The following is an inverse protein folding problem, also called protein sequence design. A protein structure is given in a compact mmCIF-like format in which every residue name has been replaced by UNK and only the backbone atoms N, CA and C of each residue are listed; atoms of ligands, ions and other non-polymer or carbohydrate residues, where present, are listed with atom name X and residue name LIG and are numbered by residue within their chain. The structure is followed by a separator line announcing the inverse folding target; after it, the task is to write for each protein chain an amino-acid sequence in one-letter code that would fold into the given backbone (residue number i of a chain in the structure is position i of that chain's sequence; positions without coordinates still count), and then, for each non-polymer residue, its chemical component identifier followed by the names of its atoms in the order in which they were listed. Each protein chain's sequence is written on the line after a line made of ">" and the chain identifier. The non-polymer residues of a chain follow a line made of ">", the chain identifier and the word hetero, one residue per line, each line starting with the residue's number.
data_IF_581383419146
#
_entry.id   IF_581383419146
#
_cell.length_a   1.000
_cell.length_b   1.000
_cell.length_c   1.000
_cell.angle_alpha   90.00
_cell.angle_beta   90.00
_cell.angle_gamma   90.00
#
_symmetry.space_group_name_H-M   'P 1'
#
loop_
_entity.id
_entity.type
_entity.pdbx_description
1 polymer ?
#
# COMPACT_ATOMS: atom_id res chain seq x y z
N UNK A 1 7.27 6.74 2.95
CA UNK A 1 6.46 5.93 3.96
C UNK A 1 6.02 4.71 2.99
N UNK A 2 6.75 3.16 3.76
CA UNK A 2 6.19 2.17 3.27
C UNK A 2 5.61 1.09 4.49
N UNK A 3 4.50 1.21 3.80
CA UNK A 3 3.13 0.64 4.93
C UNK A 3 3.36 -1.02 4.76
N UNK A 4 3.93 -1.84 5.94
CA UNK A 4 3.84 -2.89 5.91
C UNK A 4 2.17 -3.71 6.66
N UNK A 5 1.98 -4.38 6.27
CA UNK A 5 0.49 -4.85 6.67
C UNK A 5 0.65 -6.03 6.69
N UNK A 6 0.32 -7.12 7.90
CA UNK A 6 0.12 -8.56 8.25
C UNK A 6 -1.58 -8.31 7.79
N UNK A 7 -1.32 -9.59 6.71
CA UNK A 7 -2.61 -10.27 5.98
C UNK A 7 -3.63 -10.94 6.93
N UNK A 8 -3.36 -11.67 7.69
CA UNK A 8 -4.26 -12.13 8.30
C UNK A 8 -4.91 -11.39 9.61
N UNK A 9 -4.79 -9.91 9.11
CA UNK A 9 -5.66 -9.15 10.45
C UNK A 9 -7.45 -9.47 10.11
N UNK A 10 -8.26 -9.15 11.18
CA UNK A 10 -9.67 -8.56 10.99
C UNK A 10 -9.75 -7.51 10.40
N UNK A 11 -11.07 -7.54 9.48
CA UNK A 11 -11.23 -6.24 8.43
C UNK A 11 -11.30 -4.86 9.47
N UNK A 12 -12.17 -4.74 10.64
CA UNK A 12 -12.50 -4.16 11.50
C UNK A 12 -11.08 -3.24 12.14
N UNK A 13 -9.87 -4.23 12.43
CA UNK A 13 -8.82 -3.90 12.62
C UNK A 13 -8.06 -3.09 11.27
N UNK A 14 -8.13 -3.63 10.20
CA UNK A 14 -7.31 -2.75 8.87
C UNK A 14 -8.20 -1.60 8.72
N UNK A 15 -9.45 -1.36 8.66
CA UNK A 15 -9.82 -0.26 8.42
C UNK A 15 -9.76 1.05 10.05
N UNK A 16 -9.30 0.64 11.38
CA UNK A 16 -8.80 1.13 12.30
C UNK A 16 -7.38 1.64 11.77
N UNK A 17 -6.83 0.88 11.40
CA UNK A 17 -5.45 1.24 10.52
C UNK A 17 -5.63 2.38 9.18
N UNK A 18 -6.07 2.10 8.56
CA UNK A 18 -6.27 2.69 7.28
C UNK A 18 -6.94 4.35 8.45
N UNK A 19 -8.12 4.46 9.08
CA UNK A 19 -8.37 5.83 9.74
C UNK A 19 -7.41 6.64 10.28
N UNK A 20 -6.06 5.57 10.77
CA UNK A 20 -5.16 6.01 11.33
C UNK A 20 -3.76 6.95 10.80
N UNK A 21 -3.91 6.20 10.08
CA UNK A 21 -3.08 6.13 8.91
C UNK A 21 -3.37 7.76 7.87
N UNK A 22 -4.69 7.77 7.45
CA UNK A 22 -5.08 9.01 7.27
C UNK A 22 -4.58 10.00 7.89
N UNK A 23 -4.76 9.86 9.37
CA UNK A 23 -5.07 11.47 9.80
C UNK A 23 -3.07 11.37 10.13
N UNK A 24 -2.35 10.16 10.00
CA UNK A 24 -1.24 10.69 9.83
C UNK A 24 -0.49 11.23 8.78
N UNK A 25 -0.76 10.54 7.74
CA UNK A 25 -0.37 11.37 6.54
C UNK A 25 -0.84 12.87 5.70
N UNK A 26 -2.50 13.13 6.18
CA UNK A 26 -2.69 14.72 6.40
C UNK A 26 -1.61 15.61 7.22
N UNK A 27 -1.43 15.07 8.27
CA UNK A 27 -0.24 15.73 9.24
C UNK A 27 0.79 15.88 8.69
N UNK A 28 1.29 14.90 7.86
CA UNK A 28 2.78 14.95 7.52
C UNK A 28 2.94 15.51 6.07
N UNK A 29 1.71 15.92 5.43
CA UNK A 29 1.18 16.34 4.13
C UNK A 29 1.07 18.25 4.63
N UNK A 30 0.12 18.44 5.51
CA UNK A 30 0.65 19.83 6.24
C UNK A 30 1.89 20.29 6.78
N UNK A 31 2.40 19.65 7.38
CA UNK A 31 4.02 19.95 7.66
C UNK A 31 5.22 20.26 6.44
N UNK A 32 4.79 19.28 5.86
CA UNK A 32 5.77 19.16 4.67
C UNK A 32 5.52 20.74 3.51
N UNK A 33 4.07 21.11 3.91
CA UNK A 33 3.72 22.41 2.97
C UNK A 33 4.08 23.49 3.87
N UNK A 34 4.04 23.51 4.94
CA UNK A 34 4.50 25.12 6.08
C UNK A 34 6.22 25.75 5.44
N UNK A 35 7.17 24.83 4.43
CA UNK A 35 8.15 25.15 4.46
C UNK A 35 8.66 25.52 3.17
N UNK A 36 8.13 26.32 2.50
CA UNK A 36 8.19 26.80 1.02
C UNK A 36 9.46 26.65 0.21
N UNK A 37 10.49 26.28 1.05
CA UNK A 37 11.84 26.31 0.32
C UNK A 37 12.41 24.71 0.23
N UNK A 38 11.24 23.61 0.80
CA UNK A 38 11.45 22.50 0.49
C UNK A 38 10.15 21.58 0.82
N UNK A 39 9.95 21.97 -0.27
CA UNK A 39 8.69 21.11 -0.59
C UNK A 39 9.09 19.26 -0.69
N UNK A 40 9.16 18.32 0.14
CA UNK A 40 9.15 17.15 -0.10
C UNK A 40 7.67 15.95 -0.30
N UNK A 41 8.10 15.67 -1.58
CA UNK A 41 6.93 14.71 -2.00
C UNK A 41 7.12 13.52 -0.95
N UNK A 42 5.85 13.50 -0.59
CA UNK A 42 5.84 12.09 0.59
C UNK A 42 5.69 10.96 -0.79
N UNK A 43 6.56 9.95 -0.76
CA UNK A 43 6.06 8.72 -1.54
C UNK A 43 5.57 7.50 -0.42
N UNK A 44 4.91 6.66 -0.86
CA UNK A 44 3.96 5.87 -0.53
C UNK A 44 4.31 4.73 -0.93
N UNK A 45 4.57 3.51 -0.03
CA UNK A 45 4.53 2.14 -0.79
C UNK A 45 3.54 0.89 0.72
N UNK A 46 3.24 0.30 -0.47
CA UNK A 46 2.59 -0.99 0.23
C UNK A 46 3.43 -2.39 0.10
N UNK A 47 4.09 -3.12 1.24
CA UNK A 47 3.62 -4.70 1.62
C UNK A 47 2.64 -5.02 2.07
N UNK A 48 1.95 -6.14 1.95
CA UNK A 48 1.61 -7.04 2.75
C UNK A 48 1.74 -8.50 2.99
N UNK A 49 1.80 -9.14 3.97
CA UNK A 49 2.71 -10.03 4.43
C UNK A 49 1.52 -11.25 4.86
N UNK A 50 1.36 -12.50 4.45
CA UNK A 50 0.93 -13.71 4.72
C UNK A 50 1.37 -14.76 4.30
N UNK A 51 0.71 -15.82 4.02
CA UNK A 51 1.30 -17.11 3.21
C UNK A 51 2.38 -16.51 1.93
N UNK A 52 2.14 -15.23 1.64
CA UNK A 52 3.22 -14.58 0.51
C UNK A 52 3.13 -13.50 0.72
N UNK A 53 4.30 -12.70 0.24
CA UNK A 53 4.41 -11.51 0.77
C UNK A 53 4.05 -10.66 -0.79
N UNK A 54 2.77 -9.96 -1.00
CA UNK A 54 2.44 -8.83 -1.91
C UNK A 54 3.22 -7.72 -2.05
N UNK A 55 3.88 -7.17 -2.99
CA UNK A 55 4.58 -5.96 -3.28
C UNK A 55 3.42 -5.55 -4.01
N UNK A 56 2.73 -4.28 -3.50
CA UNK A 56 1.49 -3.79 -4.26
C UNK A 56 2.27 -2.30 -5.20
N UNK A 57 2.07 -2.19 -6.73
CA UNK A 57 2.27 -1.13 -7.48
C UNK A 57 1.18 -0.30 -7.39
N UNK A 58 1.45 0.67 -6.55
CA UNK A 58 0.57 1.70 -6.17
C UNK A 58 1.05 3.04 -7.75
N UNK A 59 -0.24 3.79 -7.58
CA UNK A 59 -0.13 4.96 -8.98
C UNK A 59 -0.77 4.41 -10.22
N UNK A 60 -1.49 2.91 -10.05
CA UNK A 60 -1.82 2.70 -11.40
C UNK A 60 -3.62 2.98 -11.15
N UNK A 61 -4.32 3.72 -11.97
CA UNK A 61 -5.71 3.99 -11.94
C UNK A 61 -6.37 3.06 -12.29
N UNK A 62 -7.54 3.11 -11.63
CA UNK A 62 -8.18 1.59 -11.85
C UNK A 62 -7.97 0.09 -11.17
N UNK A 63 -7.11 -0.27 -10.77
CA UNK A 63 -6.04 -1.03 -10.84
C UNK A 63 -5.63 -1.93 -9.42
N UNK A 64 -5.99 -2.77 -9.24
CA UNK A 64 -4.65 -3.05 -8.24
C UNK A 64 -4.01 -4.09 -8.45
N UNK A 65 -2.79 -3.81 -8.32
CA UNK A 65 -1.25 -4.91 -8.83
C UNK A 65 -0.70 -4.82 -8.01
N UNK A 66 -0.35 -6.50 -7.98
CA UNK A 66 1.17 -7.01 -6.76
C UNK A 66 2.18 -7.93 -7.46
N UNK A 67 3.26 -7.76 -7.54
CA UNK A 67 4.15 -8.64 -7.71
C UNK A 67 4.12 -9.94 -5.98
N UNK A 68 4.05 -10.88 -5.96
CA UNK A 68 4.15 -12.12 -5.21
C UNK A 68 5.35 -12.66 -4.86
N UNK A 69 5.80 -12.97 -3.88
CA UNK A 69 7.02 -13.78 -3.45
C UNK A 69 6.67 -15.03 -2.34
N UNK A 70 7.08 -15.71 -2.78
CA UNK A 70 6.96 -16.60 -1.31
C UNK A 70 8.25 -17.04 -0.92
N UNK A 71 7.96 -16.81 0.67
CA UNK A 71 8.95 -17.17 1.36
C UNK A 71 9.80 -18.57 1.42
N UNK A 72 8.72 -19.50 1.13
CA UNK A 72 9.17 -21.44 1.09
C UNK A 72 10.00 -21.35 0.40
N UNK A 73 10.52 -20.47 -0.88
CA UNK A 73 11.20 -21.29 -2.01
C UNK A 73 12.81 -21.65 -2.19
N UNK A 74 12.93 -21.44 -0.69
CA UNK A 74 14.35 -21.74 -0.69
C UNK A 74 14.88 -22.97 0.31
N UNK A 75 14.16 -23.97 0.41
CA UNK A 75 14.58 -25.12 1.30
C UNK A 75 14.25 -26.28 0.26
N UNK A 76 14.94 -26.80 -0.88
CA UNK A 76 14.88 -27.89 -1.78
C UNK A 76 16.04 -27.68 -2.67
N UNK A 77 17.59 -27.11 -2.30
CA UNK A 77 18.57 -27.26 -2.83
C UNK A 77 19.57 -27.12 -1.61
N UNK A 78 19.88 -28.96 -1.18
CA UNK A 78 21.04 -29.13 -0.67
C UNK A 78 22.49 -28.62 -1.90
N UNK A 79 23.55 -28.02 -1.63
CA UNK A 79 24.64 -27.90 -2.60
C UNK A 79 24.88 -26.58 -2.94
N UNK A 80 25.47 -25.59 -2.06
CA UNK A 80 26.98 -24.84 -2.90
C UNK A 80 26.33 -23.65 -3.46
N UNK A 81 26.92 -22.64 -3.05
CA UNK A 81 26.43 -21.57 -3.99
C UNK A 81 25.38 -20.54 -3.77
N UNK A 82 26.15 -19.16 -2.98
CA UNK A 82 25.46 -17.39 -2.60
C UNK A 82 25.49 -17.10 -3.91
N UNK A 83 24.71 -17.59 -4.98
CA UNK A 83 24.52 -17.06 -6.06
C UNK A 83 23.48 -17.30 -6.87
N UNK A 84 22.00 -17.46 -6.16
CA UNK A 84 20.65 -17.55 -6.52
C UNK A 84 19.67 -16.09 -6.71
N UNK A 85 20.35 -14.89 -5.93
CA UNK A 85 19.84 -13.75 -5.90
C UNK A 85 19.63 -13.33 -7.73
N UNK A 86 20.69 -13.58 -8.66
CA UNK A 86 20.40 -13.34 -9.88
C UNK A 86 19.19 -13.70 -10.63
N UNK A 87 18.89 -15.16 -10.66
CA UNK A 87 17.69 -15.15 -11.88
C UNK A 87 16.30 -14.64 -11.28
N UNK A 88 15.94 -14.57 -9.85
CA UNK A 88 15.02 -13.91 -9.67
C UNK A 88 14.66 -12.11 -9.77
N UNK A 89 15.83 -12.15 -9.41
CA UNK A 89 15.87 -10.46 -10.17
C UNK A 89 15.51 -9.86 -11.92
N UNK A 90 16.28 -11.11 -12.46
CA UNK A 90 15.69 -10.21 -13.88
C UNK A 90 13.84 -10.53 -14.26
N UNK A 91 13.01 -10.49 -13.36
CA UNK A 91 12.15 -10.68 -13.55
C UNK A 91 11.59 -9.22 -12.70
N UNK A 92 11.88 -8.58 -11.84
CA UNK A 92 12.28 -7.27 -11.06
C UNK A 92 12.34 -6.47 -11.58
N UNK A 93 13.64 -6.47 -13.38
CA UNK A 93 14.22 -5.52 -13.80
C UNK A 93 13.46 -4.84 -14.99
N UNK A 94 12.08 -5.00 -15.00
CA UNK A 94 11.43 -4.08 -15.74
C UNK A 94 10.76 -3.27 -14.86
N UNK A 95 11.12 -1.49 -14.71
CA UNK A 95 10.86 -0.29 -14.41
C UNK A 95 9.84 -0.68 -13.69
N UNK A 96 9.24 -1.53 -12.62
CA UNK A 96 7.92 -1.01 -12.46
C UNK A 96 8.04 -0.20 -10.87
N UNK A 97 6.86 0.85 -10.75
CA UNK A 97 6.95 1.49 -9.82
C UNK A 97 6.47 1.05 -8.68
N UNK A 98 6.51 0.89 -7.63
CA UNK A 98 5.98 0.18 -6.61
C UNK A 98 5.60 1.86 -5.49
N UNK A 99 5.96 2.97 -5.81
CA UNK A 99 6.11 4.08 -5.11
C UNK A 99 4.81 4.86 -5.94
N UNK A 100 4.30 5.51 -5.10
CA UNK A 100 3.36 6.58 -5.36
C UNK A 100 3.27 7.86 -4.68
N UNK A 101 3.70 9.16 -4.85
CA UNK A 101 3.02 10.78 -4.24
C UNK A 101 1.81 10.39 -3.71
N UNK A 102 1.77 11.03 -2.55
CA UNK A 102 0.65 11.39 -1.81
C UNK A 102 -0.38 12.32 -2.64
N UNK A 103 0.08 13.31 -3.26
CA UNK A 103 -0.26 14.43 -3.73
C UNK A 103 -0.65 13.60 -5.23
N UNK A 104 -0.56 12.88 -5.56
CA UNK A 104 -0.73 12.16 -6.92
C UNK A 104 -1.96 11.32 -6.66
N UNK A 105 -2.28 10.90 -5.78
CA UNK A 105 -3.59 9.96 -5.40
C UNK A 105 -3.17 8.93 -5.20
N UNK A 106 -1.99 8.95 -4.55
CA UNK A 106 -1.04 7.41 -3.98
C UNK A 106 -1.96 7.26 -2.81
N UNK A 107 -2.79 7.64 -1.61
CA UNK A 107 -3.92 7.16 -0.65
C UNK A 107 -4.75 6.51 -1.54
N UNK A 108 -5.77 6.85 -2.43
CA UNK A 108 -6.53 6.22 -2.90
C UNK A 108 -6.36 4.83 -3.54
N UNK A 109 -4.99 5.20 -4.39
CA UNK A 109 -4.54 3.66 -4.96
C UNK A 109 -4.35 2.71 -3.76
N UNK A 110 -3.69 3.32 -2.46
CA UNK A 110 -3.38 2.02 -1.35
C UNK A 110 -4.66 1.87 -0.98
N UNK A 111 -5.63 2.85 -0.72
CA UNK A 111 -6.88 2.41 -0.23
C UNK A 111 -7.61 1.16 -1.01
N UNK A 112 -7.40 1.36 -2.64
CA UNK A 112 -7.88 0.19 -3.35
C UNK A 112 -6.98 -0.93 -3.20
N UNK A 113 -5.94 -1.39 -3.43
CA UNK A 113 -4.69 -2.48 -3.01
C UNK A 113 -5.36 -3.12 -1.69
N UNK A 114 -5.36 -2.53 -0.42
CA UNK A 114 -5.64 -2.79 0.40
C UNK A 114 -7.17 -3.52 0.55
N UNK A 115 -8.33 -3.24 -0.17
CA UNK A 115 -9.31 -3.20 -0.36
C UNK A 115 -9.47 -4.38 -1.26
N UNK A 116 -8.92 -4.49 -2.04
CA UNK A 116 -8.46 -5.57 -3.05
C UNK A 116 -7.87 -6.81 -2.43
N UNK A 117 -7.21 -6.61 -1.74
CA UNK A 117 -6.93 -7.38 -0.62
C UNK A 117 -7.47 -8.22 0.24
N UNK A 118 -8.18 -7.31 1.11
CA UNK A 118 -9.00 -8.23 2.15
C UNK A 118 -10.63 -8.61 1.95
N UNK A 119 -10.97 -8.24 0.45
CA UNK A 119 -12.12 -8.49 -0.29
C UNK A 119 -12.71 -7.71 0.28
N UNK A 120 -13.26 -6.79 0.28
CA UNK A 120 -13.84 -5.74 1.12
C UNK A 120 -13.90 -4.01 0.64
N UNK A 121 -14.77 -3.54 0.21
CA UNK A 121 -14.97 -2.12 0.09
C UNK A 121 -14.22 -1.36 1.28
N UNK A 122 -13.54 -0.99 1.41
CA UNK A 122 -13.23 -0.03 2.74
C UNK A 122 -13.39 1.52 2.47
N UNK A 123 -14.98 1.61 2.79
CA UNK A 123 -15.33 2.99 2.80
C UNK A 123 -15.17 3.55 4.00
N UNK A 124 -13.70 4.40 4.00
CA UNK A 124 -13.08 5.91 4.71
C UNK A 124 -14.32 6.02 4.31
N UNK A 125 -15.43 6.71 5.18
CA UNK A 125 -16.70 7.36 4.98
C UNK A 125 -15.37 9.02 6.01
N UNK A 126 -15.59 9.84 5.15
CA UNK A 126 -15.26 11.41 5.65
C UNK A 126 -15.88 11.84 6.00
N UNK A 127 -17.06 11.34 5.45
CA UNK A 127 -18.47 12.52 5.49
C UNK A 127 -19.14 12.37 6.93
N UNK A 128 -18.83 13.33 7.95
CA UNK A 128 -19.53 13.09 9.15
C UNK A 128 -21.07 13.69 9.12
N UNK A 129 -21.44 14.06 7.77
CA UNK A 129 -22.57 14.91 7.60
C UNK A 129 -23.23 14.31 6.27
N UNK A 130 -23.67 13.16 6.37
CA UNK A 130 -25.02 12.64 5.52
C UNK A 130 -25.97 13.04 6.32
N UNK A 131 -26.18 14.14 6.59
CA UNK A 131 -28.25 14.21 7.37
C UNK A 131 -28.93 14.34 5.93
N UNK A 132 -30.02 12.73 6.58
CA UNK A 132 -30.92 12.50 5.75
C UNK A 132 -31.77 13.62 4.73
N UNK A 133 -32.21 13.64 3.53
CA UNK A 133 -32.83 14.51 3.04
C UNK A 133 -34.32 14.62 3.63
N UNK A 134 -34.89 16.07 4.42
CA UNK A 134 -35.99 15.95 5.07
C UNK A 134 -36.91 15.80 4.05
N UNK A 135 -37.89 14.75 4.01
CA UNK A 135 -39.39 14.66 2.73
C UNK A 135 -40.15 15.73 3.32
N UNK A 136 -40.68 16.67 1.65
CA UNK A 136 -41.07 17.76 1.84
C UNK A 136 -43.15 17.02 1.51
#
# INVERSE_FOLDING_TARGET
>A
VVIVLDGNLPLDEVQSILLSLSHTLTQLQQQSQSNPKKKKKIQLGLVVFSSMISLYQLGVPGVASADLVSPSSSSSSSSSSFSTTHKQQSHFQKSRSYLSSLEEGGWDSLVRCVSAYFGSTLLLDNDPDSSPPQPH
#
